data_IF_088234204348
#
_entry.id   IF_088234204348
#
_cell.length_a   1.000
_cell.length_b   1.000
_cell.length_c   1.000
_cell.angle_alpha   90.00
_cell.angle_beta   90.00
_cell.angle_gamma   90.00
#
_symmetry.space_group_name_H-M   'P 1'
#
loop_
_entity.id
_entity.type
_entity.pdbx_description
1 polymer ?
#
# COMPACT_ATOMS: atom_id res chain seq x y z
N UNK A 1 -46.56 139.76 76.89
CA UNK A 1 -45.80 139.47 77.18
C UNK A 1 -45.24 138.17 77.90
N UNK A 2 -46.23 137.54 79.03
CA UNK A 2 -46.48 136.41 79.85
C UNK A 2 -46.96 135.71 78.87
N UNK A 3 -48.05 135.86 78.43
CA UNK A 3 -48.81 134.83 77.42
C UNK A 3 -47.91 134.05 76.14
N UNK A 4 -47.03 134.80 75.60
CA UNK A 4 -46.14 134.66 74.42
C UNK A 4 -44.89 133.94 75.10
N UNK A 5 -44.41 134.04 76.66
CA UNK A 5 -43.44 132.83 77.09
C UNK A 5 -44.25 131.89 77.31
N UNK A 6 -45.16 131.86 77.50
CA UNK A 6 -46.16 130.17 77.77
C UNK A 6 -46.31 129.38 76.48
N UNK A 7 -46.72 130.43 75.35
CA UNK A 7 -46.85 129.44 74.29
C UNK A 7 -45.84 128.80 73.67
N UNK A 8 -44.43 129.65 73.72
CA UNK A 8 -43.11 129.23 73.42
C UNK A 8 -42.69 128.02 74.48
N UNK A 9 -43.10 128.18 75.74
CA UNK A 9 -42.99 127.34 76.53
C UNK A 9 -43.46 125.89 75.90
N UNK A 10 -44.52 125.47 75.63
CA UNK A 10 -44.96 124.67 75.28
C UNK A 10 -44.50 124.00 73.80
N UNK A 11 -44.46 125.21 73.13
CA UNK A 11 -43.79 124.51 71.69
C UNK A 11 -42.38 124.12 71.34
N UNK A 12 -41.44 124.36 72.81
CA UNK A 12 -40.46 124.25 72.83
C UNK A 12 -40.40 122.82 73.88
N UNK A 13 -41.59 122.13 74.54
CA UNK A 13 -42.13 120.98 74.99
C UNK A 13 -42.01 119.71 73.63
N UNK A 14 -43.21 120.25 72.65
CA UNK A 14 -43.82 119.67 72.04
C UNK A 14 -42.74 119.87 70.81
N UNK A 15 -41.45 120.44 70.49
CA UNK A 15 -40.10 120.01 69.46
C UNK A 15 -39.81 119.14 70.20
N UNK A 16 -39.16 119.44 71.66
CA UNK A 16 -38.55 118.37 72.49
C UNK A 16 -38.78 117.08 72.04
N UNK A 17 -40.18 116.66 72.73
CA UNK A 17 -41.30 115.40 72.69
C UNK A 17 -40.94 114.82 70.83
N UNK A 18 -40.71 116.13 70.29
CA UNK A 18 -40.79 115.46 68.99
C UNK A 18 -39.78 115.08 68.05
N UNK A 19 -38.53 115.38 69.09
CA UNK A 19 -37.19 115.08 69.33
C UNK A 19 -36.74 113.58 69.92
N UNK A 20 -37.42 113.49 71.07
CA UNK A 20 -37.30 112.54 71.50
C UNK A 20 -38.06 111.17 70.80
N UNK A 21 -39.32 111.18 70.36
CA UNK A 21 -39.64 110.49 69.47
C UNK A 21 -39.20 109.96 68.36
N UNK A 22 -38.63 111.49 67.63
CA UNK A 22 -37.69 111.05 66.61
C UNK A 22 -36.48 109.83 67.03
N UNK A 23 -35.73 110.36 68.22
CA UNK A 23 -34.43 109.43 68.63
C UNK A 23 -34.92 108.10 68.70
N UNK A 24 -35.99 107.44 69.64
CA UNK A 24 -36.20 106.55 69.65
C UNK A 24 -36.47 105.57 68.34
N UNK A 25 -37.79 106.45 67.12
CA UNK A 25 -37.86 105.65 65.84
C UNK A 25 -36.46 105.10 64.88
N UNK A 26 -35.67 106.46 64.99
CA UNK A 26 -33.79 106.39 64.53
C UNK A 26 -33.51 104.98 65.62
N UNK A 27 -33.73 105.14 66.22
CA UNK A 27 -32.76 103.67 67.37
C UNK A 27 -33.36 102.52 66.53
N UNK A 28 -34.42 102.19 66.94
CA UNK A 28 -35.56 101.45 66.06
C UNK A 28 -35.02 101.11 64.70
N UNK A 29 -34.70 101.78 64.15
CA UNK A 29 -34.38 101.77 62.40
C UNK A 29 -32.92 101.04 62.57
N UNK A 30 -32.59 101.65 63.47
CA UNK A 30 -30.53 101.29 63.61
C UNK A 30 -31.01 99.99 64.44
N UNK A 31 -31.59 99.32 65.23
CA UNK A 31 -31.73 98.11 65.49
C UNK A 31 -31.97 97.18 64.32
N UNK A 32 -32.70 97.52 63.81
CA UNK A 32 -33.33 96.85 62.47
C UNK A 32 -32.29 96.71 61.64
N UNK A 33 -31.60 97.67 61.25
CA UNK A 33 -30.58 97.55 60.38
C UNK A 33 -29.78 96.75 60.79
N UNK A 34 -29.26 96.39 61.57
CA UNK A 34 -28.45 95.52 62.52
C UNK A 34 -28.60 94.39 62.27
N UNK A 35 -30.00 94.49 62.66
CA UNK A 35 -30.29 92.51 62.41
C UNK A 35 -30.50 92.13 61.51
N UNK A 36 -31.12 92.87 60.30
CA UNK A 36 -30.96 92.44 58.67
C UNK A 36 -29.45 92.60 58.28
N UNK A 37 -28.65 93.37 59.23
CA UNK A 37 -27.07 92.99 58.41
C UNK A 37 -26.77 91.73 58.97
N UNK A 38 -26.49 91.53 60.12
CA UNK A 38 -26.43 90.26 60.83
C UNK A 38 -27.43 88.98 59.66
N UNK A 39 -28.56 89.48 59.68
CA UNK A 39 -29.07 87.89 58.86
C UNK A 39 -28.68 87.98 57.44
N UNK A 40 -28.12 89.06 56.89
CA UNK A 40 -27.72 89.09 55.36
C UNK A 40 -26.35 88.41 55.34
N UNK A 41 -25.55 88.64 56.56
CA UNK A 41 -24.11 88.01 56.75
C UNK A 41 -24.54 86.24 56.97
N UNK A 42 -25.48 85.79 57.82
CA UNK A 42 -26.02 84.73 58.11
C UNK A 42 -26.36 83.75 56.91
N UNK A 43 -26.77 84.49 55.89
CA UNK A 43 -27.31 83.97 54.67
C UNK A 43 -25.87 83.58 53.47
N UNK A 44 -25.31 85.14 53.58
CA UNK A 44 -23.96 84.47 52.43
C UNK A 44 -23.29 83.44 53.25
N UNK A 45 -23.01 83.34 54.39
CA UNK A 45 -22.17 82.01 54.90
C UNK A 45 -22.62 80.69 54.31
N UNK A 46 -24.30 80.75 54.51
CA UNK A 46 -25.15 79.39 54.29
C UNK A 46 -24.84 79.20 52.41
N UNK A 47 -25.06 80.39 51.83
CA UNK A 47 -24.76 80.08 50.75
C UNK A 47 -23.67 79.40 50.40
N UNK A 48 -22.35 79.90 50.72
CA UNK A 48 -20.88 79.76 50.20
C UNK A 48 -20.84 78.14 51.04
N UNK A 49 -21.11 78.39 51.87
CA UNK A 49 -21.42 76.62 52.43
C UNK A 49 -21.85 75.71 51.49
N UNK A 50 -23.55 76.41 50.64
CA UNK A 50 -24.24 75.41 50.16
C UNK A 50 -22.78 75.15 48.33
N UNK A 51 -22.76 75.91 48.06
CA UNK A 51 -22.16 76.07 46.76
C UNK A 51 -20.44 75.31 47.33
N UNK A 52 -20.12 75.85 48.26
CA UNK A 52 -18.38 74.69 48.35
C UNK A 52 -19.12 73.25 48.17
N UNK A 53 -19.85 73.00 49.03
CA UNK A 53 -20.66 71.41 49.19
C UNK A 53 -20.90 71.28 47.71
N UNK A 54 -21.32 71.47 47.13
CA UNK A 54 -21.98 71.00 45.17
C UNK A 54 -20.94 71.56 44.89
N UNK A 55 -19.93 72.10 44.55
CA UNK A 55 -18.41 72.00 43.94
C UNK A 55 -17.68 70.80 44.44
N UNK A 56 -18.01 70.56 45.86
CA UNK A 56 -16.84 69.07 46.16
C UNK A 56 -17.69 67.94 45.35
N UNK A 57 -18.95 67.57 45.36
CA UNK A 57 -19.51 67.12 44.99
C UNK A 57 -19.10 66.65 43.60
N UNK A 58 -19.36 68.03 42.98
CA UNK A 58 -19.55 68.37 41.62
C UNK A 58 -17.61 67.41 41.07
N UNK A 59 -16.84 68.01 42.14
CA UNK A 59 -14.76 67.66 41.95
C UNK A 59 -14.76 66.15 42.28
N UNK A 60 -15.89 65.20 42.82
CA UNK A 60 -15.24 63.92 43.19
C UNK A 60 -15.79 62.73 42.55
N UNK A 61 -17.50 63.81 41.55
CA UNK A 61 -18.29 62.73 40.70
C UNK A 61 -17.37 62.98 39.70
N UNK A 62 -16.63 63.92 39.42
CA UNK A 62 -15.55 63.83 37.66
C UNK A 62 -14.80 63.19 37.96
N UNK A 63 -13.88 63.06 39.47
CA UNK A 63 -13.31 62.52 39.32
C UNK A 63 -13.24 60.71 39.36
N UNK A 64 -14.63 60.13 39.71
CA UNK A 64 -15.13 59.11 39.39
C UNK A 64 -15.68 58.88 38.27
N UNK A 65 -15.75 59.85 37.74
CA UNK A 65 -16.07 59.51 36.11
C UNK A 65 -15.08 59.32 35.61
N UNK A 66 -13.94 60.13 35.57
CA UNK A 66 -12.41 59.97 35.16
C UNK A 66 -11.34 58.48 35.26
N UNK A 67 -12.19 58.08 37.07
CA UNK A 67 -10.82 56.90 37.09
C UNK A 67 -11.93 55.71 36.30
N UNK A 68 -13.35 55.53 36.22
CA UNK A 68 -14.28 54.92 35.99
C UNK A 68 -13.42 55.03 34.00
N UNK A 69 -13.53 56.04 33.58
CA UNK A 69 -13.52 55.69 32.53
C UNK A 69 -11.46 55.26 31.55
N UNK A 70 -11.21 55.90 32.87
CA UNK A 70 -9.52 54.49 32.96
C UNK A 70 -9.75 53.73 32.93
N UNK A 71 -9.99 52.97 33.79
CA UNK A 71 -10.24 51.53 34.61
C UNK A 71 -11.23 50.87 32.86
N UNK A 72 -12.32 51.28 32.05
CA UNK A 72 -12.67 50.48 31.17
C UNK A 72 -11.26 50.87 29.97
N UNK A 73 -10.86 51.83 29.89
CA UNK A 73 -9.72 51.77 28.73
C UNK A 73 -9.49 51.21 28.95
N UNK A 74 -8.42 50.62 30.05
CA UNK A 74 -7.46 49.60 30.59
C UNK A 74 -7.54 48.38 30.40
N UNK A 75 -9.26 47.60 30.76
CA UNK A 75 -9.85 47.09 30.27
C UNK A 75 -10.35 46.57 29.15
N UNK A 76 -10.47 47.66 28.16
CA UNK A 76 -10.44 47.50 26.76
C UNK A 76 -9.13 46.67 25.74
N UNK A 77 -8.09 47.41 26.29
CA UNK A 77 -6.49 47.43 25.89
C UNK A 77 -6.19 46.26 26.41
N UNK A 78 -6.76 45.37 27.16
CA UNK A 78 -6.40 43.92 28.11
C UNK A 78 -7.10 43.00 26.96
N UNK A 79 -8.94 43.13 26.80
CA UNK A 79 -9.09 42.61 25.78
C UNK A 79 -8.66 42.26 24.92
N UNK A 80 -8.44 43.94 24.23
CA UNK A 80 -7.85 43.38 22.41
C UNK A 80 -6.91 42.79 22.41
N UNK A 81 -5.76 43.15 23.51
CA UNK A 81 -4.56 42.25 23.40
C UNK A 81 -4.73 40.74 23.72
N UNK A 82 -5.28 40.24 24.41
CA UNK A 82 -5.93 38.92 24.44
C UNK A 82 -6.79 38.63 23.56
N UNK A 83 -7.56 39.26 22.62
CA UNK A 83 -8.28 38.27 21.31
C UNK A 83 -7.55 38.58 20.75
N UNK A 84 -6.29 39.05 20.04
CA UNK A 84 -5.72 39.14 19.21
C UNK A 84 -4.51 38.12 19.32
N UNK A 85 -3.99 37.45 20.69
CA UNK A 85 -3.26 36.45 21.15
C UNK A 85 -4.36 35.21 20.60
N UNK A 86 -5.29 35.31 21.14
CA UNK A 86 -6.29 33.97 20.99
C UNK A 86 -6.61 34.28 19.85
N UNK A 87 -6.53 34.80 18.56
CA UNK A 87 -7.00 34.34 17.42
C UNK A 87 -5.32 33.89 16.84
N UNK A 88 -4.58 34.43 16.94
CA UNK A 88 -3.15 33.74 16.83
C UNK A 88 -2.59 32.68 17.27
N UNK A 89 -2.99 31.78 18.38
CA UNK A 89 -3.22 30.66 19.04
C UNK A 89 -4.14 29.78 18.23
N UNK A 90 -5.57 30.47 18.26
CA UNK A 90 -6.37 29.54 17.43
C UNK A 90 -5.53 29.29 15.55
N UNK A 91 -5.14 30.19 14.89
CA UNK A 91 -4.58 29.85 13.87
C UNK A 91 -3.75 29.17 13.85
N UNK A 92 -3.06 29.07 14.72
CA UNK A 92 -1.27 28.26 14.94
C UNK A 92 -2.01 26.96 14.93
N UNK A 93 -2.82 26.47 15.86
CA UNK A 93 -3.51 25.24 15.95
C UNK A 93 -4.26 24.68 14.99
N UNK A 94 -4.99 25.23 14.06
CA UNK A 94 -5.64 25.28 12.78
C UNK A 94 -4.69 24.77 11.71
N UNK A 95 -3.59 25.59 11.62
CA UNK A 95 -2.41 25.25 10.43
C UNK A 95 -1.86 23.74 11.64
N UNK A 96 -1.90 23.17 12.26
CA UNK A 96 -0.94 22.07 12.68
C UNK A 96 -2.09 20.77 12.27
N UNK A 97 -3.77 20.89 12.87
CA UNK A 97 -4.52 20.26 12.65
C UNK A 97 -4.43 19.93 10.69
N UNK A 98 -4.32 20.93 10.32
CA UNK A 98 -4.34 20.46 8.45
C UNK A 98 -2.78 19.84 8.39
N UNK A 99 -2.06 20.14 8.94
CA UNK A 99 -0.48 19.13 8.69
C UNK A 99 -1.11 17.96 9.32
N UNK A 100 -1.18 17.86 10.18
CA UNK A 100 -1.38 16.37 10.69
C UNK A 100 -2.33 15.46 9.76
N UNK A 101 -3.41 16.53 9.71
CA UNK A 101 -4.05 15.59 8.41
C UNK A 101 -3.70 15.38 7.08
N UNK A 102 -2.87 15.85 6.87
CA UNK A 102 -2.09 15.55 5.83
C UNK A 102 -1.16 14.30 5.70
N UNK A 103 -0.70 14.44 6.80
CA UNK A 103 0.02 13.31 7.47
C UNK A 103 -0.12 12.09 7.48
N UNK A 104 -1.34 11.85 8.28
CA UNK A 104 -2.81 10.45 7.99
C UNK A 104 -2.64 10.19 6.80
N UNK A 105 -2.91 11.25 5.80
CA UNK A 105 -3.38 11.15 4.70
C UNK A 105 -1.93 10.08 4.10
N UNK A 106 -1.06 10.50 4.18
CA UNK A 106 0.28 10.16 3.52
C UNK A 106 0.78 8.75 4.14
N UNK A 107 0.65 8.55 5.17
CA UNK A 107 0.59 7.88 6.23
C UNK A 107 -0.08 6.50 6.01
N UNK A 108 -1.62 6.91 6.03
CA UNK A 108 -2.19 6.06 5.18
C UNK A 108 -2.28 5.51 3.91
N UNK A 109 -1.79 5.70 2.92
CA UNK A 109 -1.33 5.66 1.70
C UNK A 109 -0.24 4.60 1.53
N UNK A 110 0.63 5.33 2.18
CA UNK A 110 2.02 4.34 2.50
C UNK A 110 1.83 2.86 3.34
N UNK A 111 0.90 2.91 4.52
CA UNK A 111 0.52 1.83 4.86
C UNK A 111 -0.65 0.91 4.05
N UNK A 112 -1.28 0.93 3.25
CA UNK A 112 -1.63 0.20 2.13
C UNK A 112 -1.07 -0.04 0.65
N UNK A 113 -0.07 0.59 0.13
CA UNK A 113 0.98 0.43 -0.55
C UNK A 113 1.77 -0.66 0.19
N UNK A 114 2.21 -0.73 1.87
CA UNK A 114 2.76 -2.10 2.55
C UNK A 114 1.73 -2.85 2.80
N UNK A 115 0.96 -3.06 2.45
CA UNK A 115 0.07 -3.97 2.97
C UNK A 115 -0.56 -4.46 1.63
N UNK A 116 -0.31 -3.75 0.13
CA UNK A 116 -0.66 -4.37 -1.30
C UNK A 116 0.94 -5.61 -1.26
N UNK A 117 2.08 -4.62 -1.11
CA UNK A 117 3.16 -5.56 -1.37
C UNK A 117 3.12 -6.57 -0.21
N UNK A 118 2.80 -6.95 0.79
CA UNK A 118 2.68 -8.09 1.58
C UNK A 118 2.07 -8.94 1.06
N UNK A 119 0.50 -8.53 0.79
CA UNK A 119 -0.32 -9.57 -0.01
C UNK A 119 0.23 -9.89 -1.24
N UNK A 120 1.25 -9.51 -2.36
CA UNK A 120 1.47 -9.85 -3.18
C UNK A 120 2.96 -10.81 -3.15
N UNK A 121 3.58 -10.46 -1.98
CA UNK A 121 4.71 -11.34 -1.35
C UNK A 121 4.20 -12.26 -1.19
N UNK A 122 2.98 -13.08 -0.05
CA UNK A 122 2.15 -13.93 0.50
C UNK A 122 1.60 -14.50 -0.65
N UNK A 123 1.21 -14.15 -1.37
CA UNK A 123 0.72 -15.33 -2.93
C UNK A 123 2.26 -15.41 -4.14
N UNK A 124 3.24 -14.84 -3.94
CA UNK A 124 4.13 -14.93 -4.51
C UNK A 124 5.04 -16.39 -3.74
N UNK A 125 4.92 -16.35 -2.40
CA UNK A 125 5.34 -17.30 -1.60
C UNK A 125 4.57 -18.78 -1.89
N UNK A 126 3.00 -18.26 -1.44
CA UNK A 126 2.37 -19.77 -1.83
C UNK A 126 2.55 -20.33 -3.20
N UNK A 127 2.67 -19.56 -4.47
CA UNK A 127 3.01 -19.95 -5.56
C UNK A 127 4.19 -21.04 -5.39
N UNK A 128 5.81 -20.10 -5.44
CA UNK A 128 6.63 -20.90 -5.19
C UNK A 128 6.73 -22.34 -4.62
N UNK A 129 5.67 -22.41 -3.20
CA UNK A 129 5.76 -23.50 -1.98
C UNK A 129 5.07 -24.35 -3.39
N UNK A 130 3.83 -24.38 -4.10
CA UNK A 130 3.08 -25.22 -4.75
C UNK A 130 3.85 -25.53 -5.89
N UNK A 131 4.79 -24.41 -6.56
CA UNK A 131 5.79 -25.20 -7.54
C UNK A 131 6.44 -26.31 -6.91
N UNK A 132 7.39 -25.67 -5.90
CA UNK A 132 8.34 -26.78 -5.00
C UNK A 132 7.34 -28.30 -4.77
N UNK A 133 6.26 -27.63 -4.20
CA UNK A 133 5.67 -29.43 -4.08
C UNK A 133 5.11 -30.01 -5.03
N UNK A 134 4.91 -29.83 -6.42
CA UNK A 134 4.73 -30.25 -7.90
C UNK A 134 6.20 -30.95 -7.96
N UNK A 135 7.14 -30.25 -7.90
CA UNK A 135 8.55 -30.75 -7.84
C UNK A 135 9.60 -32.26 -7.71
N UNK A 136 8.93 -31.83 -6.34
CA UNK A 136 8.86 -32.69 -5.15
C UNK A 136 8.50 -34.34 -5.19
N UNK A 137 7.41 -34.22 -5.87
CA UNK A 137 6.09 -35.11 -6.46
C UNK A 137 6.57 -36.06 -8.35
N UNK A 138 7.01 -34.88 -8.65
CA UNK A 138 7.89 -35.49 -10.05
C UNK A 138 9.21 -35.94 -10.13
N UNK A 139 10.08 -35.82 -8.60
CA UNK A 139 10.90 -35.98 -8.23
C UNK A 139 10.72 -38.04 -7.42
N UNK A 140 9.77 -37.73 -6.97
CA UNK A 140 9.30 -38.73 -6.41
C UNK A 140 9.46 -39.91 -7.38
N UNK A 141 8.11 -39.29 -7.80
CA UNK A 141 7.58 -40.60 -9.64
C UNK A 141 8.67 -40.91 -10.07
N UNK A 142 9.10 -39.75 -10.69
CA UNK A 142 10.58 -40.27 -11.71
C UNK A 142 12.07 -41.17 -10.71
N UNK A 143 11.73 -41.04 -9.48
CA UNK A 143 12.91 -42.27 -8.50
C UNK A 143 12.11 -43.40 -8.58
N UNK A 144 10.85 -43.61 -8.98
CA UNK A 144 10.12 -44.97 -8.46
C UNK A 144 10.31 -45.73 -10.05
N UNK A 145 9.97 -44.54 -10.96
CA UNK A 145 10.16 -45.17 -12.39
C UNK A 145 11.31 -45.65 -12.41
N UNK A 146 12.55 -45.32 -12.14
CA UNK A 146 14.14 -45.63 -12.43
C UNK A 146 14.11 -47.20 -11.63
N UNK A 147 13.70 -47.09 -10.33
CA UNK A 147 13.74 -48.32 -9.50
C UNK A 147 12.66 -49.21 -10.22
N UNK A 148 11.92 -49.14 -10.72
CA UNK A 148 11.11 -50.32 -11.19
C UNK A 148 11.73 -50.67 -12.92
N UNK A 149 12.38 -49.28 -13.52
CA UNK A 149 13.06 -49.67 -14.16
C UNK A 149 14.14 -51.29 -13.99
N UNK A 150 14.81 -50.29 -13.00
CA UNK A 150 15.91 -51.20 -12.70
C UNK A 150 15.43 -52.65 -12.48
N UNK A 151 14.67 -52.80 -11.87
CA UNK A 151 13.93 -54.03 -11.08
C UNK A 151 13.46 -54.99 -12.48
N UNK A 152 13.16 -54.14 -13.23
CA UNK A 152 12.56 -54.89 -14.80
C UNK A 152 13.85 -55.38 -15.77
N UNK A 153 14.70 -54.44 -15.62
CA UNK A 153 16.01 -54.28 -16.46
C UNK A 153 16.91 -55.92 -15.87
N UNK A 154 17.01 -55.77 -14.38
CA UNK A 154 17.43 -57.21 -13.47
C UNK A 154 16.91 -58.47 -13.59
N UNK A 155 15.91 -58.14 -13.88
CA UNK A 155 14.73 -59.38 -14.20
C UNK A 155 14.75 -60.12 -15.84
N UNK A 156 15.16 -59.09 -16.54
CA UNK A 156 15.17 -59.09 -17.95
C UNK A 156 16.58 -60.01 -18.19
N UNK A 157 17.77 -59.11 -17.62
CA UNK A 157 19.47 -59.94 -17.38
C UNK A 157 18.89 -60.97 -17.18
N UNK A 158 18.16 -61.75 -15.85
CA UNK A 158 17.87 -63.09 -15.31
C UNK A 158 17.24 -63.84 -16.02
N UNK A 159 16.50 -63.35 -16.88
CA UNK A 159 15.51 -64.55 -17.99
C UNK A 159 16.72 -65.06 -19.27
N UNK A 160 17.32 -63.77 -19.97
CA UNK A 160 18.50 -63.92 -20.53
C UNK A 160 19.80 -65.24 -19.95
N UNK A 161 19.70 -65.15 -18.88
CA UNK A 161 21.01 -66.34 -18.49
C UNK A 161 20.42 -67.00 -17.93
N UNK A 162 18.79 -67.23 -17.93
CA UNK A 162 18.18 -68.47 -17.86
C UNK A 162 17.81 -69.41 -18.95
N UNK A 163 17.52 -68.68 -20.24
CA UNK A 163 17.71 -69.10 -20.83
C UNK A 163 18.90 -69.47 -22.18
N UNK A 164 19.77 -68.63 -21.70
CA UNK A 164 21.28 -69.20 -22.07
C UNK A 164 21.43 -70.64 -21.44
N UNK A 165 21.46 -71.28 -19.96
CA UNK A 165 21.50 -72.01 -19.72
C UNK A 165 21.18 -72.88 -20.38
N UNK A 166 19.30 -72.76 -20.25
CA UNK A 166 18.21 -74.23 -21.05
C UNK A 166 19.42 -74.39 -22.64
N UNK A 167 19.63 -73.48 -23.31
CA UNK A 167 19.81 -73.20 -24.64
C UNK A 167 21.48 -73.83 -24.41
N UNK A 168 22.24 -73.94 -23.59
CA UNK A 168 23.46 -75.24 -23.20
C UNK A 168 23.12 -76.30 -22.53
N UNK A 169 21.89 -76.54 -22.07
CA UNK A 169 21.45 -78.20 -21.66
C UNK A 169 20.96 -78.75 -22.64
N UNK A 170 20.39 -78.00 -23.64
CA UNK A 170 19.60 -78.63 -24.79
C UNK A 170 20.45 -78.81 -26.18
N UNK A 171 21.79 -77.53 -25.93
CA UNK A 171 22.76 -78.38 -26.89
C UNK A 171 23.63 -79.72 -26.81
N UNK A 172 23.89 -79.88 -25.17
CA UNK A 172 24.40 -81.04 -24.60
C UNK A 172 23.66 -82.13 -24.71
N UNK A 173 22.35 -81.76 -24.81
CA UNK A 173 21.08 -83.48 -24.85
C UNK A 173 21.12 -83.67 -25.87
N UNK A 174 21.17 -82.64 -26.97
CA UNK A 174 21.47 -83.00 -28.29
C UNK A 174 22.78 -83.30 -28.78
N UNK A 175 23.70 -83.27 -28.09
CA UNK A 175 24.52 -83.77 -28.56
C UNK A 175 25.19 -85.51 -27.82
N UNK A 176 24.64 -85.89 -26.34
CA UNK A 176 24.42 -87.00 -26.14
C UNK A 176 23.80 -87.82 -26.79
N UNK A 177 22.10 -87.45 -27.69
CA UNK A 177 21.53 -87.94 -28.68
C UNK A 177 22.18 -87.88 -29.94
N UNK A 178 22.93 -87.46 -30.71
CA UNK A 178 23.75 -87.71 -31.35
C UNK A 178 24.64 -88.45 -31.08
N UNK A 179 25.46 -88.53 -30.45
CA UNK A 179 26.32 -90.00 -29.57
C UNK A 179 25.50 -91.01 -29.37
N UNK A 180 23.93 -91.06 -28.83
CA UNK A 180 23.51 -92.56 -28.87
C UNK A 180 23.28 -93.05 -30.21
N UNK A 181 22.84 -91.81 -31.05
CA UNK A 181 22.31 -92.61 -32.04
C UNK A 181 23.64 -92.97 -33.23
N UNK A 182 25.12 -92.12 -32.79
CA UNK A 182 26.12 -92.56 -33.79
C UNK A 182 26.46 -94.26 -33.30
N UNK A 183 26.24 -94.28 -31.56
CA UNK A 183 26.43 -95.62 -31.10
C UNK A 183 25.55 -96.89 -31.57
N UNK A 184 24.12 -96.33 -31.48
CA UNK A 184 23.35 -97.36 -32.12
C UNK A 184 23.25 -97.41 -33.93
N UNK A 185 23.79 -96.42 -34.38
CA UNK A 185 23.66 -96.51 -36.25
C UNK A 185 25.14 -97.26 -36.53
N UNK A 186 26.03 -97.40 -35.49
CA UNK A 186 27.58 -98.09 -35.41
C UNK A 186 27.07 -99.48 -35.33
N UNK A 187 26.14 -99.61 -34.41
CA UNK A 187 25.38 -101.61 -34.16
C UNK A 187 24.38 -101.70 -35.29
N UNK A 188 23.64 -100.76 -35.63
CA UNK A 188 22.87 -100.91 -37.12
C UNK A 188 24.13 -101.72 -38.11
N UNK A 189 24.89 -100.80 -38.44
CA UNK A 189 26.11 -101.07 -39.00
C UNK A 189 26.74 -102.63 -38.75
N UNK A 190 26.90 -102.54 -37.57
CA UNK A 190 27.78 -104.14 -37.54
C UNK A 190 26.63 -105.20 -37.11
N UNK A 191 25.19 -105.16 -37.20
CA UNK A 191 24.75 -106.02 -37.05
C UNK A 191 23.80 -106.37 -38.52
N UNK A 192 24.21 -105.06 -39.20
CA UNK A 192 23.95 -105.29 -40.90
C UNK A 192 25.05 -105.49 -41.61
N UNK A 193 26.47 -105.92 -41.08
CA UNK A 193 27.24 -106.63 -41.66
C UNK A 193 27.42 -108.01 -40.80
N UNK A 194 26.74 -108.24 -39.86
CA UNK A 194 26.26 -109.83 -39.55
C UNK A 194 25.21 -110.41 -40.14
N UNK A 195 24.12 -109.16 -40.61
CA UNK A 195 22.80 -110.18 -41.03
C UNK A 195 22.91 -109.43 -42.90
N UNK A 196 24.22 -108.92 -43.63
CA UNK A 196 24.84 -108.73 -44.83
C UNK A 196 25.32 -108.90 -45.49
N UNK A 197 25.51 -110.28 -45.60
CA UNK A 197 26.44 -111.08 -46.61
C UNK A 197 24.92 -111.31 -47.75
N UNK A 198 24.41 -110.43 -47.91
CA UNK A 198 23.58 -110.25 -49.40
C UNK A 198 22.88 -108.51 -49.88
N UNK A 199 23.70 -108.19 -50.99
CA UNK A 199 22.96 -107.36 -51.84
C UNK A 199 22.69 -106.20 -51.22
N UNK A 200 23.54 -104.70 -51.05
CA UNK A 200 24.12 -103.96 -52.36
C UNK A 200 22.75 -102.77 -52.37
N UNK A 201 22.95 -101.81 -51.86
CA UNK A 201 22.98 -100.33 -52.46
C UNK A 201 22.27 -99.86 -53.77
N UNK A 202 22.03 -98.17 -53.09
CA UNK A 202 21.62 -97.46 -54.10
C UNK A 202 20.19 -97.02 -53.97
N UNK A 203 20.30 -95.51 -53.41
CA UNK A 203 20.53 -94.52 -53.76
C UNK A 203 19.04 -93.62 -54.62
N UNK A 204 18.35 -92.11 -54.55
CA UNK A 204 18.65 -91.27 -54.00
C UNK A 204 17.18 -90.46 -53.90
N UNK A 205 17.18 -89.64 -52.51
CA UNK A 205 16.00 -88.76 -52.31
C UNK A 205 15.41 -87.19 -53.31
N UNK A 206 14.39 -87.06 -53.14
CA UNK A 206 13.09 -86.32 -53.71
C UNK A 206 14.20 -84.76 -53.17
N UNK A 207 13.69 -83.76 -54.23
CA UNK A 207 13.59 -82.71 -54.57
C UNK A 207 12.04 -81.77 -54.50
N UNK A 208 11.91 -80.77 -53.38
CA UNK A 208 10.56 -80.68 -53.69
C UNK A 208 10.70 -78.80 -52.48
N UNK A 209 11.04 -77.62 -54.10
CA UNK A 209 10.37 -77.19 -54.53
C UNK A 209 9.04 -76.31 -53.28
N UNK A 210 9.16 -74.40 -53.31
CA UNK A 210 8.18 -73.66 -53.27
C UNK A 210 8.05 -73.55 -52.03
N UNK A 211 7.87 -72.11 -51.31
CA UNK A 211 7.74 -70.54 -51.58
C UNK A 211 7.67 -70.30 -50.57
N UNK A 212 8.39 -68.57 -50.89
CA UNK A 212 7.70 -67.53 -51.27
C UNK A 212 7.47 -66.42 -49.89
N UNK A 213 7.46 -65.35 -49.64
CA UNK A 213 7.05 -64.05 -50.60
C UNK A 213 8.06 -63.11 -49.56
N UNK A 214 8.36 -62.15 -49.95
CA UNK A 214 8.09 -60.92 -50.51
C UNK A 214 7.71 -59.42 -49.26
N UNK A 215 8.78 -58.92 -49.03
CA UNK A 215 8.04 -57.39 -48.51
C UNK A 215 9.22 -56.31 -48.22
N UNK A 216 9.80 -55.69 -48.95
CA UNK A 216 10.56 -54.80 -48.40
C UNK A 216 9.38 -53.33 -48.07
N UNK A 217 9.94 -51.68 -47.91
CA UNK A 217 11.47 -51.69 -48.22
C UNK A 217 11.49 -50.38 -46.91
N UNK A 218 12.47 -49.53 -47.00
CA UNK A 218 12.59 -48.04 -46.77
C UNK A 218 13.91 -47.45 -45.38
N UNK A 219 15.02 -47.61 -46.17
CA UNK A 219 15.94 -46.66 -45.68
C UNK A 219 15.87 -45.72 -46.40
N UNK A 220 15.45 -44.55 -45.87
CA UNK A 220 14.83 -43.41 -46.12
C UNK A 220 15.66 -42.42 -44.82
N UNK A 221 16.66 -42.51 -44.76
CA UNK A 221 17.26 -41.54 -43.59
C UNK A 221 18.24 -40.92 -43.44
N UNK A 222 18.79 -40.21 -44.72
CA UNK A 222 20.17 -39.57 -44.90
C UNK A 222 19.93 -37.86 -45.08
N UNK A 223 19.62 -37.09 -44.25
CA UNK A 223 19.00 -35.69 -44.18
C UNK A 223 18.87 -35.13 -43.47
N UNK A 224 18.76 -35.53 -42.25
CA UNK A 224 18.56 -34.80 -40.90
C UNK A 224 19.85 -34.09 -40.34
N UNK A 225 20.21 -34.08 -40.27
CA UNK A 225 22.00 -33.52 -40.09
C UNK A 225 22.59 -32.03 -40.12
N UNK A 226 22.05 -31.90 -41.17
CA UNK A 226 22.41 -30.78 -41.86
C UNK A 226 21.23 -29.12 -41.60
N UNK A 227 19.70 -29.86 -41.61
CA UNK A 227 18.85 -29.10 -41.40
C UNK A 227 18.79 -28.92 -40.20
N UNK A 228 19.11 -29.84 -39.38
CA UNK A 228 19.23 -29.53 -37.72
C UNK A 228 20.23 -28.61 -37.10
N UNK A 229 21.35 -28.30 -37.80
CA UNK A 229 22.62 -27.12 -37.27
C UNK A 229 21.88 -26.33 -38.25
N UNK A 230 21.30 -25.74 -39.41
CA UNK A 230 20.98 -24.77 -39.58
C UNK A 230 19.80 -24.33 -38.96
N UNK A 231 18.74 -24.97 -38.57
CA UNK A 231 18.03 -24.81 -37.60
C UNK A 231 18.36 -24.16 -36.28
N UNK A 232 19.11 -25.01 -35.79
CA UNK A 232 20.05 -24.45 -34.29
C UNK A 232 20.46 -22.88 -34.28
N UNK A 233 21.07 -22.78 -35.77
CA UNK A 233 21.72 -21.23 -35.82
C UNK A 233 20.56 -20.24 -36.04
N UNK A 234 19.50 -20.31 -36.90
CA UNK A 234 18.47 -19.78 -36.98
C UNK A 234 17.47 -19.81 -35.73
N UNK A 235 17.68 -20.48 -34.60
CA UNK A 235 16.51 -20.25 -33.25
C UNK A 235 17.33 -19.91 -32.36
N UNK A 236 18.88 -20.02 -32.52
CA UNK A 236 19.64 -18.58 -31.89
C UNK A 236 19.87 -17.04 -31.93
N UNK A 237 19.76 -17.48 -33.62
CA UNK A 237 19.75 -15.74 -33.96
C UNK A 237 18.45 -15.20 -33.14
N UNK A 238 16.84 -16.45 -33.65
CA UNK A 238 16.08 -15.28 -33.38
C UNK A 238 15.35 -14.72 -31.82
N UNK A 239 16.48 -16.23 -30.80
CA UNK A 239 15.95 -15.16 -29.46
C UNK A 239 17.28 -14.50 -29.09
N UNK A 240 18.28 -14.32 -29.63
CA UNK A 240 19.61 -12.92 -29.82
C UNK A 240 18.95 -11.62 -30.29
N UNK A 241 17.80 -11.46 -30.97
CA UNK A 241 17.88 -10.43 -31.66
C UNK A 241 16.45 -9.79 -31.09
N UNK A 242 16.57 -8.68 -30.40
CA UNK A 242 15.57 -8.34 -29.24
C UNK A 242 14.46 -7.37 -30.30
N UNK A 243 14.41 -7.25 -31.42
CA UNK A 243 13.46 -6.36 -32.04
C UNK A 243 12.30 -7.63 -32.74
N UNK A 244 11.41 -6.98 -32.09
CA UNK A 244 10.11 -7.86 -32.95
C UNK A 244 9.68 -7.95 -34.03
N UNK A 245 9.83 -6.42 -35.17
CA UNK A 245 9.63 -6.24 -36.52
C UNK A 245 11.16 -7.41 -37.11
N UNK A 246 11.97 -7.76 -36.73
CA UNK A 246 12.88 -8.32 -37.22
C UNK A 246 12.85 -10.12 -36.69
N UNK A 247 12.37 -10.19 -35.27
CA UNK A 247 11.29 -11.72 -35.50
C UNK A 247 10.97 -11.95 -35.88
N UNK A 248 9.63 -11.58 -36.07
CA UNK A 248 8.50 -11.20 -37.32
C UNK A 248 8.90 -11.69 -38.69
N UNK A 249 9.79 -11.10 -39.38
CA UNK A 249 10.31 -11.67 -40.33
C UNK A 249 11.25 -12.55 -40.85
N UNK A 250 11.65 -13.37 -39.25
CA UNK A 250 12.04 -14.85 -39.62
C UNK A 250 11.34 -15.89 -39.35
N UNK A 251 9.93 -15.58 -39.17
CA UNK A 251 8.52 -16.37 -38.73
C UNK A 251 8.59 -17.37 -40.52
N UNK A 252 8.60 -16.60 -41.43
CA UNK A 252 8.35 -17.54 -42.68
C UNK A 252 9.86 -18.19 -42.75
N UNK A 253 10.73 -17.96 -42.77
CA UNK A 253 11.98 -18.95 -42.90
C UNK A 253 12.01 -20.30 -41.95
N UNK A 254 11.72 -20.08 -40.48
CA UNK A 254 10.98 -20.91 -40.02
C UNK A 254 10.03 -21.93 -40.10
N UNK A 255 8.95 -21.79 -40.76
CA UNK A 255 8.32 -21.92 -41.36
C UNK A 255 8.35 -22.86 -42.60
N UNK A 256 9.56 -22.45 -43.13
CA UNK A 256 9.84 -23.67 -44.26
C UNK A 256 10.66 -24.47 -43.84
N UNK A 257 11.23 -24.37 -42.87
CA UNK A 257 12.33 -25.39 -42.14
C UNK A 257 11.49 -26.37 -41.55
N UNK A 258 10.78 -25.63 -40.27
CA UNK A 258 9.62 -26.71 -39.54
C UNK A 258 8.43 -27.05 -39.87
N UNK A 259 8.40 -26.98 -41.82
CA UNK A 259 6.71 -27.18 -42.17
C UNK A 259 5.62 -26.65 -41.09
N UNK A 260 5.67 -25.35 -41.02
CA UNK A 260 4.71 -24.86 -40.38
C UNK A 260 3.58 -24.47 -41.46
N UNK A 261 2.38 -24.96 -40.61
CA UNK A 261 0.87 -24.57 -41.41
C UNK A 261 0.75 -23.09 -41.19
N UNK A 262 -0.50 -22.05 -41.94
CA UNK A 262 -0.42 -21.05 -41.94
C UNK A 262 -1.38 -20.77 -40.25
N UNK A 263 -1.96 -21.54 -39.76
CA UNK A 263 -2.09 -21.42 -37.99
C UNK A 263 -1.48 -21.04 -37.37
N UNK A 264 -0.17 -22.07 -37.36
CA UNK A 264 1.24 -21.92 -36.69
C UNK A 264 2.24 -20.53 -36.64
N UNK A 265 2.51 -20.30 -38.13
CA UNK A 265 2.83 -19.29 -38.10
C UNK A 265 1.72 -17.86 -37.19
N UNK A 266 0.19 -17.49 -37.44
CA UNK A 266 0.20 -16.53 -36.89
C UNK A 266 -0.27 -16.22 -35.46
N UNK A 267 0.29 -17.55 -35.15
CA UNK A 267 0.20 -18.07 -33.92
C UNK A 267 2.05 -17.45 -33.39
N UNK A 268 2.19 -18.05 -33.84
CA UNK A 268 4.44 -17.34 -33.76
C UNK A 268 4.36 -15.96 -33.79
N UNK A 269 4.01 -14.96 -34.77
CA UNK A 269 3.31 -14.08 -34.94
C UNK A 269 3.16 -13.28 -33.37
N UNK A 270 1.97 -13.88 -33.48
CA UNK A 270 1.20 -13.45 -32.01
C UNK A 270 1.89 -13.30 -30.97
N UNK A 271 2.61 -14.35 -30.33
CA UNK A 271 3.44 -14.99 -29.45
C UNK A 271 4.66 -13.85 -29.54
N UNK A 272 5.55 -13.71 -30.64
CA UNK A 272 6.61 -12.23 -30.72
C UNK A 272 6.20 -11.40 -30.24
N UNK A 273 4.72 -10.77 -30.80
CA UNK A 273 4.56 -9.52 -30.26
C UNK A 273 4.33 -9.30 -28.08
N UNK A 274 3.61 -10.40 -27.68
CA UNK A 274 3.85 -10.45 -25.90
C UNK A 274 5.26 -10.54 -25.47
N UNK A 275 6.48 -10.94 -26.10
CA UNK A 275 7.39 -10.99 -25.60
C UNK A 275 8.30 -9.80 -24.84
N UNK A 276 7.65 -8.76 -25.63
CA UNK A 276 8.54 -7.60 -25.08
C UNK A 276 7.39 -7.04 -24.23
N UNK A 277 6.54 -7.48 -23.33
CA UNK A 277 5.74 -6.82 -22.36
C UNK A 277 6.30 -7.10 -20.57
N UNK A 278 7.46 -7.24 -20.84
CA UNK A 278 8.10 -7.23 -19.20
C UNK A 278 9.69 -6.39 -19.06
#
# INVERSE_FOLDING_TARGET
MRDQTGELTIQLKEARSQSESLEEELAEIQKHLSERSREAERMRGLLADVDERADSKVREMRARMEAAIEERDRMEDESSTLARRKTRETEELKQKIRDLERDIKTLSTEKEELEGREREWRRRREELESVEEKAEAEVKEMRSAVSDLRTTLDASEQQVRDAERQKSDLRRLLEESKQRFDKVNKELKTVQTKLGASVTSGRSSMDSNRSGLNGGPAAGGAGGSADTLYLKTIMLQFLEQKDNKLREQLVPVLGRILKFDKSDEQKWKSAIQHITVR
#
